data_IF_846540118057
#
_entry.id   IF_846540118057
#
_cell.length_a   1.000
_cell.length_b   1.000
_cell.length_c   1.000
_cell.angle_alpha   90.00
_cell.angle_beta   90.00
_cell.angle_gamma   90.00
#
_symmetry.space_group_name_H-M   'P 1'
#
loop_
_entity.id
_entity.type
_entity.pdbx_description
1 polymer ?
#
# COMPACT_ATOMS: atom_id res chain seq x y z
N UNK A 1 9.81 -11.33 5.86
CA UNK A 1 9.78 -10.57 6.61
C UNK A 1 10.09 -11.70 7.63
N UNK A 2 10.60 -10.70 8.34
CA UNK A 2 10.81 -11.74 10.62
C UNK A 2 10.90 -10.74 11.55
N UNK A 3 10.30 -11.25 12.48
CA UNK A 3 10.38 -10.89 13.81
C UNK A 3 11.90 -11.50 14.72
N UNK A 4 11.54 -11.33 15.79
CA UNK A 4 12.84 -12.11 16.96
C UNK A 4 12.40 -13.44 17.22
N UNK A 5 11.59 -13.88 16.51
CA UNK A 5 11.44 -15.61 16.43
C UNK A 5 11.78 -16.21 14.85
N UNK A 6 12.27 -15.33 14.14
CA UNK A 6 12.53 -15.76 12.57
C UNK A 6 11.57 -15.49 11.62
N UNK A 7 11.77 -15.95 10.76
CA UNK A 7 11.56 -15.41 9.44
C UNK A 7 9.79 -16.28 9.22
N UNK A 8 9.02 -15.12 9.36
CA UNK A 8 7.60 -15.84 9.35
C UNK A 8 6.79 -15.49 7.89
N UNK A 9 7.00 -14.70 7.00
CA UNK A 9 6.41 -14.43 6.15
C UNK A 9 7.39 -13.79 4.71
N UNK A 10 7.09 -13.86 3.43
CA UNK A 10 7.55 -14.08 2.24
C UNK A 10 6.11 -13.23 1.04
N UNK A 11 7.05 -12.40 0.53
CA UNK A 11 5.69 -11.62 -0.78
C UNK A 11 6.56 -11.54 -1.64
N UNK A 12 6.61 -11.83 -3.36
CA UNK A 12 6.90 -12.10 -4.15
C UNK A 12 5.42 -11.62 -5.13
N UNK A 13 5.35 -10.67 -5.72
CA UNK A 13 4.27 -10.53 -6.95
C UNK A 13 4.98 -9.87 -8.21
N UNK A 14 5.87 -10.52 -8.67
CA UNK A 14 6.21 -9.85 -10.07
C UNK A 14 5.20 -9.39 -10.94
N UNK A 15 6.03 -8.56 -11.78
CA UNK A 15 5.22 -7.79 -12.83
C UNK A 15 4.94 -6.12 -12.81
N UNK A 16 4.07 -5.75 -14.00
CA UNK A 16 3.62 -4.44 -13.82
C UNK A 16 2.76 -4.27 -12.99
N UNK A 17 2.57 -2.83 -12.35
CA UNK A 17 1.36 -2.82 -11.78
C UNK A 17 0.83 -1.89 -12.81
N UNK A 18 -0.70 -2.15 -12.61
CA UNK A 18 -1.55 -1.24 -13.35
C UNK A 18 -2.09 0.02 -12.42
N UNK A 19 -2.99 0.69 -13.06
CA UNK A 19 -3.83 1.82 -12.40
C UNK A 19 -4.26 1.25 -11.13
N UNK A 20 -5.62 0.04 -11.53
CA UNK A 20 -6.12 -0.77 -10.83
C UNK A 20 -5.26 -1.57 -9.76
N UNK A 21 -4.49 -2.10 -10.37
CA UNK A 21 -3.42 -2.74 -8.86
C UNK A 21 -3.10 -1.49 -7.91
N UNK A 22 -2.63 -0.63 -7.88
CA UNK A 22 -2.22 0.97 -7.14
C UNK A 22 -3.51 1.29 -6.48
N UNK A 23 -4.52 1.29 -6.99
CA UNK A 23 -6.00 1.38 -6.63
C UNK A 23 -6.00 0.87 -5.56
N UNK A 24 -6.13 -0.65 -5.66
CA UNK A 24 -6.48 -1.66 -4.84
C UNK A 24 -5.33 -1.66 -3.88
N UNK A 25 -4.50 -0.79 -3.79
CA UNK A 25 -3.38 -1.65 -3.13
C UNK A 25 -1.76 -2.88 -3.20
N UNK A 26 -2.38 -3.12 -4.15
CA UNK A 26 -1.72 -4.18 -5.09
C UNK A 26 -0.10 -2.72 -5.22
N UNK A 27 0.82 -2.54 -4.53
CA UNK A 27 1.82 -1.64 -4.82
C UNK A 27 2.94 -2.56 -4.68
N UNK A 28 4.51 -1.65 -4.66
CA UNK A 28 5.47 -1.75 -4.39
C UNK A 28 5.57 -2.15 -2.70
N UNK A 29 6.73 -2.83 -2.39
CA UNK A 29 7.00 -3.00 -0.67
C UNK A 29 8.10 -1.67 -0.82
N UNK A 30 7.30 -0.62 -0.13
CA UNK A 30 8.29 0.78 0.13
C UNK A 30 9.52 1.22 0.27
N UNK A 31 10.29 0.15 1.46
CA UNK A 31 12.21 -0.04 1.41
C UNK A 31 12.78 -0.40 0.33
N UNK A 32 12.17 -1.27 -0.92
CA UNK A 32 12.30 -2.15 -1.65
C UNK A 32 12.49 -0.83 -3.18
N UNK A 33 11.94 0.33 -3.25
CA UNK A 33 11.49 0.79 -4.55
C UNK A 33 12.88 1.35 -4.63
N UNK A 34 12.93 1.82 -6.14
CA UNK A 34 13.90 2.15 -6.95
C UNK A 34 12.82 3.59 -8.00
N UNK A 35 13.08 4.63 -7.72
CA UNK A 35 12.63 5.88 -8.95
C UNK A 35 13.58 6.39 -9.82
N UNK A 36 13.36 6.45 -11.16
CA UNK A 36 14.03 7.82 -11.62
C UNK A 36 13.37 8.74 -10.70
N UNK A 37 14.64 9.63 -10.67
CA UNK A 37 14.39 11.35 -10.21
C UNK A 37 13.97 12.23 -10.96
N UNK A 38 14.02 12.46 -12.37
CA UNK A 38 12.98 12.98 -12.96
C UNK A 38 11.47 12.51 -13.18
N UNK A 39 11.30 11.53 -12.54
CA UNK A 39 9.89 10.84 -12.48
C UNK A 39 9.19 11.36 -11.24
N UNK A 40 10.04 11.26 -10.24
CA UNK A 40 9.71 12.01 -8.68
C UNK A 40 9.71 13.57 -8.45
N UNK A 41 10.20 14.08 -9.26
CA UNK A 41 10.14 15.66 -9.62
C UNK A 41 9.21 15.55 -10.30
N UNK A 42 8.56 15.34 -11.00
CA UNK A 42 7.63 15.79 -12.05
C UNK A 42 6.26 15.70 -11.39
N UNK A 43 6.56 14.44 -10.37
CA UNK A 43 4.97 14.67 -9.75
C UNK A 43 5.06 15.65 -8.53
N UNK A 44 5.80 16.19 -8.21
CA UNK A 44 5.98 17.53 -6.91
C UNK A 44 6.22 16.64 -5.93
N UNK A 45 6.91 15.00 -6.01
CA UNK A 45 7.39 13.89 -4.62
C UNK A 45 6.13 14.05 -4.04
N UNK A 46 6.50 13.29 -2.41
CA UNK A 46 5.43 13.23 -1.56
C UNK A 46 4.46 14.16 -1.18
N UNK A 47 3.01 14.07 -1.36
CA UNK A 47 1.99 15.09 -0.23
C UNK A 47 2.63 14.93 1.30
N UNK A 48 2.86 15.89 2.48
CA UNK A 48 2.77 16.49 3.46
C UNK A 48 1.68 16.55 3.89
N UNK A 49 0.96 16.45 5.00
CA UNK A 49 -0.41 16.68 5.65
C UNK A 49 -1.55 16.03 6.29
N UNK A 50 -2.25 16.45 6.71
CA UNK A 50 -3.25 15.67 7.64
C UNK A 50 -4.40 14.45 6.62
N UNK A 51 -4.45 15.10 5.22
CA UNK A 51 -5.40 14.00 4.36
C UNK A 51 -4.26 13.01 4.22
N UNK A 52 -3.21 13.46 4.13
CA UNK A 52 -1.84 11.71 3.78
C UNK A 52 -1.00 11.36 4.27
N UNK A 53 -1.53 11.52 5.88
CA UNK A 53 -1.00 10.74 7.08
C UNK A 53 -1.03 9.36 7.48
N UNK A 54 0.15 8.77 6.62
CA UNK A 54 -0.17 7.54 6.62
C UNK A 54 -0.34 6.70 5.38
N UNK A 55 -0.38 7.30 4.37
CA UNK A 55 -1.06 7.03 3.07
C UNK A 55 -0.14 7.98 2.01
N UNK A 56 0.63 8.45 2.71
CA UNK A 56 1.71 9.50 1.52
C UNK A 56 2.35 8.48 0.71
N UNK A 57 2.76 7.02 0.63
CA UNK A 57 2.94 6.30 -0.89
C UNK A 57 2.17 6.23 -1.61
N UNK A 58 0.60 5.73 -1.03
CA UNK A 58 -0.29 5.73 -2.21
C UNK A 58 -0.49 6.84 -2.72
N UNK A 59 -0.93 7.85 -2.37
CA UNK A 59 -0.55 9.24 -3.07
C UNK A 59 0.56 9.42 -3.84
N UNK A 60 1.79 9.09 -3.51
CA UNK A 60 3.19 9.45 -4.78
C UNK A 60 2.87 8.15 -5.88
N UNK A 61 1.71 7.15 -5.09
CA UNK A 61 2.02 6.05 -6.61
C UNK A 61 0.56 6.77 -7.26
N UNK A 62 -0.59 6.99 -6.98
CA UNK A 62 -1.48 7.54 -7.69
C UNK A 62 -1.18 9.02 -8.62
N UNK A 63 -0.27 9.66 -8.25
CA UNK A 63 0.03 10.47 -8.91
C UNK A 63 1.06 10.83 -10.21
N UNK A 64 2.51 9.50 -9.87
CA UNK A 64 3.45 8.94 -11.11
C UNK A 64 2.15 8.13 -11.81
N UNK A 65 0.70 7.02 -11.45
CA UNK A 65 -0.07 6.42 -12.80
C UNK A 65 -1.01 7.52 -13.12
N UNK A 66 -1.12 8.50 -12.61
CA UNK A 66 -2.28 9.66 -13.31
C UNK A 66 -1.16 10.04 -14.95
N UNK A 67 -0.12 10.83 -14.72
CA UNK A 67 0.62 10.88 -15.42
C UNK A 67 1.33 9.82 -16.51
N UNK A 68 0.73 8.50 -16.28
CA UNK A 68 1.46 7.79 -17.36
C UNK A 68 2.89 6.98 -16.63
N UNK A 69 3.44 7.07 -15.80
CA UNK A 69 4.23 6.76 -15.52
C UNK A 69 4.16 5.12 -15.23
N UNK A 70 5.13 4.46 -15.17
CA UNK A 70 4.87 2.64 -15.20
C UNK A 70 6.11 2.46 -14.16
N UNK A 71 5.45 0.61 -13.28
CA UNK A 71 5.97 0.51 -11.95
C UNK A 71 6.43 -0.85 -12.30
N UNK A 72 7.27 -1.51 -11.66
CA UNK A 72 7.42 -3.10 -11.90
C UNK A 72 7.96 -3.30 -10.67
N UNK A 73 7.47 -4.38 -10.39
CA UNK A 73 8.15 -5.20 -9.18
C UNK A 73 9.21 -6.50 -9.75
N UNK A 74 10.22 -6.23 -9.07
CA UNK A 74 11.05 -8.04 -9.67
C UNK A 74 10.82 -8.87 -8.68
N UNK A 75 11.33 -10.05 -9.48
CA UNK A 75 11.10 -11.61 -8.82
C UNK A 75 12.17 -11.99 -7.56
N UNK A 76 12.91 -11.65 -7.41
CA UNK A 76 13.81 -11.29 -6.61
C UNK A 76 13.49 -11.04 -4.93
N UNK A 77 13.46 -11.95 -4.39
CA UNK A 77 13.52 -11.47 -3.18
C UNK A 77 14.94 -10.66 -2.10
N UNK A 78 14.97 -9.10 -2.16
CA UNK A 78 16.34 -8.75 -2.24
C UNK A 78 15.78 -7.67 -0.69
N UNK A 79 15.11 -7.88 0.12
CA UNK A 79 14.77 -7.16 0.96
C UNK A 79 14.45 -7.65 2.31
N UNK A 80 15.09 -7.70 3.25
CA UNK A 80 14.24 -8.50 4.82
C UNK A 80 13.55 -7.00 5.65
N UNK A 81 12.21 -6.90 5.48
CA UNK A 81 11.42 -6.43 6.36
C UNK A 81 11.27 -6.97 7.62
N UNK A 82 11.39 -6.27 8.58
CA UNK A 82 11.37 -6.29 10.16
C UNK A 82 9.70 -5.94 10.79
N UNK A 83 9.32 -6.91 10.73
CA UNK A 83 8.01 -6.71 11.38
C UNK A 83 7.66 -6.82 12.93
N UNK A 84 7.64 -6.23 13.87
CA UNK A 84 7.68 -6.22 15.70
C UNK A 84 5.82 -6.46 15.36
N UNK A 85 6.28 -7.56 16.20
CA UNK A 85 4.39 -8.28 16.82
C UNK A 85 3.38 -6.69 17.33
N UNK A 86 4.03 -6.41 18.13
CA UNK A 86 2.83 -4.72 18.08
C UNK A 86 2.77 -4.20 17.20
N UNK A 87 3.69 -3.83 16.13
CA UNK A 87 3.51 -3.13 15.14
C UNK A 87 1.95 -2.96 14.93
N UNK A 88 0.60 -3.67 14.69
CA UNK A 88 -0.29 -3.49 14.81
C UNK A 88 -1.28 -2.50 15.28
N UNK A 89 -0.67 -2.12 16.54
CA UNK A 89 -1.18 -0.93 17.32
C UNK A 89 -1.28 0.36 16.20
N UNK A 90 -0.05 0.47 15.67
CA UNK A 90 0.06 1.67 14.98
C UNK A 90 -1.01 2.12 14.02
N UNK A 91 -1.70 0.63 13.41
CA UNK A 91 -2.54 1.28 12.74
C UNK A 91 -4.11 1.90 13.20
N UNK A 92 -3.71 2.97 13.53
CA UNK A 92 -5.37 3.75 13.77
C UNK A 92 -6.45 3.93 13.24
N UNK A 93 -7.49 3.99 13.72
CA UNK A 93 -8.58 4.30 12.98
C UNK A 93 -8.70 5.30 12.13
N UNK A 94 -7.76 6.93 12.54
CA UNK A 94 -8.06 7.54 11.86
C UNK A 94 -7.30 7.30 9.90
N UNK A 95 -6.18 7.03 10.45
CA UNK A 95 -5.31 6.69 9.17
C UNK A 95 -6.69 6.39 8.27
N UNK A 96 -7.05 5.04 8.49
CA UNK A 96 -8.23 4.45 7.66
C UNK A 96 -9.24 5.78 7.12
N UNK A 97 -9.38 6.78 7.54
CA UNK A 97 -10.32 8.09 7.46
C UNK A 97 -9.14 8.55 6.14
N UNK A 98 -8.44 8.96 6.70
CA UNK A 98 -7.46 9.24 5.52
C UNK A 98 -7.27 8.39 4.17
N UNK A 99 -7.25 7.11 4.49
CA UNK A 99 -6.64 6.21 3.64
C UNK A 99 -8.22 6.07 2.64
N UNK A 100 -9.73 5.92 2.96
CA UNK A 100 -10.67 6.31 2.61
C UNK A 100 -10.88 7.70 1.25
N UNK A 101 -10.73 8.55 2.08
CA UNK A 101 -10.82 9.97 1.47
C UNK A 101 -9.84 10.23 0.22
N UNK A 102 -8.70 9.63 0.48
CA UNK A 102 -7.95 10.31 -0.66
C UNK A 102 -8.05 8.84 -2.03
N UNK A 103 -8.29 7.37 -1.59
CA UNK A 103 -9.03 6.69 -2.29
C UNK A 103 -10.43 7.00 -3.21
N UNK A 104 -11.14 7.99 -2.71
CA UNK A 104 -12.31 8.59 -3.53
C UNK A 104 -11.76 9.73 -4.12
N UNK A 105 -11.07 10.33 -3.78
CA UNK A 105 -10.03 11.50 -4.71
C UNK A 105 -9.55 10.91 -6.02
N UNK A 106 -8.34 9.53 -5.66
CA UNK A 106 -7.73 9.41 -6.72
C UNK A 106 -8.51 8.25 -7.35
N UNK A 107 -9.85 7.55 -7.35
CA UNK A 107 -10.67 7.03 -8.52
C UNK A 107 -11.04 7.81 -9.14
N UNK A 108 -11.08 9.23 -8.93
CA UNK A 108 -11.72 10.31 -10.28
C UNK A 108 -10.71 10.45 -11.19
N UNK A 109 -9.27 11.14 -10.52
CA UNK A 109 -8.16 11.53 -10.91
C UNK A 109 -7.72 10.42 -11.96
N UNK A 110 -8.16 9.30 -11.27
CA UNK A 110 -6.84 7.82 -12.16
C UNK A 110 -8.08 7.58 -13.35
N UNK A 111 -9.16 8.41 -13.46
CA UNK A 111 -9.75 7.78 -14.55
C UNK A 111 -10.53 6.08 -14.33
N UNK A 112 -11.08 6.01 -13.01
CA UNK A 112 -11.29 4.77 -13.16
C UNK A 112 -13.07 4.60 -12.51
N UNK A 113 -13.51 3.61 -13.25
CA UNK A 113 -15.13 3.05 -13.24
C UNK A 113 -15.67 3.37 -11.83
N UNK A 114 -17.10 3.85 -11.64
CA UNK A 114 -17.88 4.45 -10.36
C UNK A 114 -17.94 2.98 -9.68
N UNK A 115 -18.15 1.95 -10.04
CA UNK A 115 -17.85 0.95 -9.67
C UNK A 115 -16.87 0.68 -8.68
N UNK A 116 -15.99 0.90 -8.74
CA UNK A 116 -14.10 0.37 -7.75
C UNK A 116 -14.47 1.45 -6.53
N UNK A 117 -15.89 2.88 -6.86
CA UNK A 117 -16.08 3.46 -5.46
C UNK A 117 -15.87 2.69 -4.22
N UNK A 118 -17.06 1.85 -4.58
CA UNK A 118 -17.13 1.19 -3.74
C UNK A 118 -16.14 0.57 -2.59
N UNK A 119 -15.00 0.61 -3.06
CA UNK A 119 -13.69 -0.03 -2.58
C UNK A 119 -12.64 1.00 -1.77
N UNK A 120 -13.19 2.21 -2.14
CA UNK A 120 -13.03 3.63 -1.34
C UNK A 120 -13.06 3.30 0.48
N UNK A 121 -14.26 2.71 0.43
CA UNK A 121 -15.47 2.68 1.65
C UNK A 121 -14.63 0.94 2.40
N UNK A 122 -13.96 0.28 2.14
CA UNK A 122 -13.05 -1.13 2.39
C UNK A 122 -12.50 -0.50 3.60
N UNK A 123 -11.37 0.67 3.82
CA UNK A 123 -10.72 0.63 4.72
C UNK A 123 -11.24 1.29 5.88
N UNK A 124 -12.69 1.76 5.96
CA UNK A 124 -13.54 1.68 6.91
C UNK A 124 -14.13 0.45 7.66
N UNK A 125 -14.75 -0.45 7.08
CA UNK A 125 -15.43 -1.34 6.91
C UNK A 125 -14.10 -2.92 7.99
N UNK A 126 -12.69 -2.58 7.32
CA UNK A 126 -11.16 -3.24 7.82
C UNK A 126 -11.18 -2.58 9.02
N UNK A 127 -11.31 -0.98 9.31
CA UNK A 127 -10.89 -0.29 10.60
C UNK A 127 -11.28 -0.77 11.83
N UNK A 128 -12.87 -1.50 11.34
CA UNK A 128 -13.90 -1.70 12.85
C UNK A 128 -13.78 -3.24 13.28
N UNK A 129 -13.00 -4.00 12.33
CA UNK A 129 -11.97 -5.14 12.51
C UNK A 129 -11.24 -5.11 14.08
N UNK A 130 -11.22 -6.21 15.05
CA UNK A 130 -10.23 -5.94 15.83
C UNK A 130 -8.92 -6.39 15.34
N UNK A 131 -7.64 -5.51 15.90
CA UNK A 131 -6.23 -6.08 15.53
C UNK A 131 -5.77 -7.39 15.60
N UNK A 132 -6.26 -8.09 16.66
CA UNK A 132 -5.46 -9.67 16.61
C UNK A 132 -6.20 -10.36 15.39
N UNK A 133 -7.73 -10.60 14.65
CA UNK A 133 -8.44 -11.27 13.63
C UNK A 133 -7.56 -10.58 12.50
N UNK A 134 -7.05 -8.96 12.71
CA UNK A 134 -6.16 -8.85 11.19
C UNK A 134 -4.87 -8.97 11.09
N UNK A 135 -3.90 -9.45 12.47
CA UNK A 135 -3.05 -10.08 12.53
C UNK A 135 -3.27 -11.48 12.17
N UNK A 136 -4.11 -12.00 12.46
CA UNK A 136 -4.25 -13.33 12.29
C UNK A 136 -4.24 -13.50 10.82
N UNK A 137 -4.68 -12.67 10.09
CA UNK A 137 -5.27 -12.89 8.74
C UNK A 137 -4.02 -12.62 8.23
N UNK A 138 -3.81 -11.44 7.93
CA UNK A 138 -2.41 -10.93 7.68
C UNK A 138 -0.73 -12.18 7.83
N UNK A 139 -0.98 -12.81 9.01
CA UNK A 139 0.52 -13.54 9.18
C UNK A 139 -0.23 -15.05 8.59
N UNK A 140 -1.51 -15.44 8.42
CA UNK A 140 -2.10 -16.45 7.77
C UNK A 140 -2.06 -16.40 6.00
N UNK A 141 -1.65 -14.75 5.65
CA UNK A 141 -1.60 -15.04 4.04
C UNK A 141 -0.30 -14.68 3.65
N UNK A 142 0.68 -14.46 4.61
CA UNK A 142 2.07 -14.41 4.15
C UNK A 142 3.19 -14.97 4.48
N UNK A 143 2.46 -16.12 5.45
CA UNK A 143 2.89 -17.45 6.13
C UNK A 143 3.70 -18.04 4.96
N UNK A 144 5.46 -18.25 5.66
CA UNK A 144 6.21 -19.27 4.31
C UNK A 144 5.25 -20.45 3.57
N UNK A 145 5.47 -20.97 2.74
CA UNK A 145 4.59 -22.20 2.49
C UNK A 145 6.06 -22.96 2.36
N UNK A 146 6.51 -23.94 3.14
CA UNK A 146 7.13 -24.78 3.37
C UNK A 146 7.07 -26.18 2.29
#
# INVERSE_FOLDING_TARGET
MYDNKGIWGSLVHEGERTKLNIYHGVTFLHPSILMRREALLDVGGYTTGPETERTEDFDLWCKLYEKGYRGYNLSDLLVDYYEARDSYTKRKYKYRICEYRLKKKWRERLDLPLKYQLHAYKPLVVGLIPAKLLRTYHERKFRVRT
#
